data_IF_605064046198
#
_entry.id   IF_605064046198
#
_cell.length_a   1.000
_cell.length_b   1.000
_cell.length_c   1.000
_cell.angle_alpha   90.00
_cell.angle_beta   90.00
_cell.angle_gamma   90.00
#
_symmetry.space_group_name_H-M   'P 1'
#
loop_
_entity.id
_entity.type
_entity.pdbx_description
1 polymer ?
#
# COMPACT_ATOMS: atom_id res chain seq x y z
N UNK A 1 14.44 49.75 14.75
CA UNK A 1 12.79 49.29 14.05
C UNK A 1 13.20 48.53 13.09
N UNK A 2 12.83 47.23 12.82
CA UNK A 2 13.27 46.32 11.63
C UNK A 2 11.90 45.93 10.89
N UNK A 3 12.05 45.99 10.06
CA UNK A 3 10.70 45.58 9.08
C UNK A 3 10.79 44.09 8.75
N UNK A 4 9.76 43.05 8.54
CA UNK A 4 10.15 41.71 7.87
C UNK A 4 8.76 41.88 6.68
N UNK A 5 9.32 41.72 5.58
CA UNK A 5 8.35 41.74 4.49
C UNK A 5 8.31 39.79 4.45
N UNK A 6 7.10 39.65 4.69
CA UNK A 6 6.67 37.72 3.84
C UNK A 6 5.98 37.98 2.81
N UNK A 7 6.19 37.14 2.06
CA UNK A 7 5.64 36.47 1.01
C UNK A 7 5.74 34.89 0.59
N UNK A 8 4.16 35.27 0.95
CA UNK A 8 3.54 33.77 0.85
C UNK A 8 3.24 33.31 -0.69
N UNK A 9 3.74 32.18 -1.37
CA UNK A 9 3.07 31.36 -2.67
C UNK A 9 2.27 30.87 -2.41
N UNK A 10 1.05 30.44 -3.43
CA UNK A 10 -0.23 29.75 -3.97
C UNK A 10 0.06 29.05 -4.89
N UNK A 11 -0.39 27.84 -5.13
CA UNK A 11 -0.62 26.40 -5.88
C UNK A 11 -1.29 27.02 -6.25
N UNK A 12 -1.78 27.40 -8.20
CA UNK A 12 -2.85 27.15 -8.68
C UNK A 12 -2.45 26.14 -10.05
N UNK A 13 -3.47 25.33 -10.51
CA UNK A 13 -4.00 24.82 -11.70
C UNK A 13 -4.05 25.15 -12.76
N UNK A 14 -4.13 25.25 -14.27
CA UNK A 14 -3.70 26.01 -15.39
C UNK A 14 -5.44 26.56 -15.44
N UNK A 15 -6.62 26.09 -14.91
CA UNK A 15 -8.07 26.17 -14.79
C UNK A 15 -8.05 27.76 -13.78
N UNK A 16 -7.04 28.07 -12.73
CA UNK A 16 -7.24 28.71 -11.87
C UNK A 16 -7.61 28.12 -10.43
N UNK A 17 -7.91 27.01 -10.78
CA UNK A 17 -8.24 26.57 -9.12
C UNK A 17 -7.07 26.52 -7.64
N UNK A 18 -7.34 26.95 -6.84
CA UNK A 18 -6.13 26.97 -5.54
C UNK A 18 -5.68 25.39 -5.24
N UNK A 19 -5.09 24.88 -5.57
CA UNK A 19 -3.98 23.92 -4.58
C UNK A 19 -3.13 23.25 -3.49
N UNK A 20 -2.92 24.46 -3.55
CA UNK A 20 -2.14 24.89 -2.13
C UNK A 20 -2.93 24.51 -0.90
N UNK A 21 -1.97 23.67 -0.18
CA UNK A 21 -2.69 22.71 1.00
C UNK A 21 -3.49 21.47 0.52
N UNK A 22 -4.37 21.89 -0.53
CA UNK A 22 -5.45 21.10 -0.76
C UNK A 22 -5.01 19.64 -1.82
N UNK A 23 -3.98 20.18 -2.63
CA UNK A 23 -3.73 18.69 -3.33
C UNK A 23 -4.75 18.97 -4.80
N UNK A 24 -4.69 17.77 -5.40
CA UNK A 24 -5.57 17.59 -6.58
C UNK A 24 -6.32 16.20 -6.27
N UNK A 25 -7.60 16.36 -6.11
CA UNK A 25 -8.79 15.32 -5.92
C UNK A 25 -8.74 14.52 -7.36
N UNK A 26 -8.27 12.99 -7.08
CA UNK A 26 -8.67 11.99 -8.59
C UNK A 26 -9.54 12.13 -8.97
N UNK A 27 -10.04 12.00 -9.86
CA UNK A 27 -11.32 11.75 -11.16
C UNK A 27 -11.59 10.23 -10.32
N UNK A 28 -11.04 9.52 -10.37
CA UNK A 28 -11.45 8.20 -9.47
C UNK A 28 -10.74 8.01 -8.38
N UNK A 29 -11.62 7.88 -7.66
CA UNK A 29 -10.80 8.15 -5.55
C UNK A 29 -10.87 6.60 -5.59
N UNK A 30 -9.83 6.11 -5.37
CA UNK A 30 -9.64 4.56 -4.65
C UNK A 30 -9.07 4.86 -3.42
N UNK A 31 -9.45 3.82 -2.49
CA UNK A 31 -8.87 3.99 -0.87
C UNK A 31 -7.91 3.51 -1.03
N UNK A 32 -6.74 4.26 -0.01
CA UNK A 32 -5.68 3.90 0.08
C UNK A 32 -5.61 2.48 1.65
N UNK A 33 -4.55 2.05 1.47
CA UNK A 33 -4.25 0.75 2.64
C UNK A 33 -3.76 1.62 3.28
N UNK A 34 -4.24 1.61 4.69
CA UNK A 34 -3.65 2.23 5.59
C UNK A 34 -3.04 1.65 6.94
N UNK A 35 -2.41 1.50 7.69
CA UNK A 35 -2.27 0.25 8.75
C UNK A 35 -2.35 2.00 9.95
N UNK A 36 -4.03 0.93 10.54
CA UNK A 36 -3.94 2.56 11.39
C UNK A 36 -3.59 2.18 12.66
N UNK A 37 -3.35 3.54 14.17
CA UNK A 37 -2.45 3.22 14.85
C UNK A 37 -3.06 2.44 15.90
N UNK A 38 -4.12 1.82 15.97
CA UNK A 38 -4.57 0.87 16.62
C UNK A 38 -4.46 -0.60 16.44
N UNK A 39 -3.60 -0.75 15.20
CA UNK A 39 -3.24 -1.91 14.58
C UNK A 39 -1.71 -2.04 14.95
N UNK A 40 -0.89 -1.04 15.29
CA UNK A 40 0.50 -0.66 15.01
C UNK A 40 0.87 -1.97 16.86
N UNK A 41 0.52 -1.81 17.71
CA UNK A 41 1.09 -2.95 18.38
C UNK A 41 1.02 -4.48 18.14
N UNK A 42 0.25 -4.45 16.89
CA UNK A 42 -0.18 -6.14 16.72
C UNK A 42 0.81 -6.29 15.27
N UNK A 43 1.31 -5.06 14.61
CA UNK A 43 2.30 -5.21 13.65
C UNK A 43 3.55 -5.51 14.40
N UNK A 44 3.79 -4.26 15.17
CA UNK A 44 5.24 -4.73 16.30
C UNK A 44 5.26 -5.76 16.22
N UNK A 45 4.57 -6.98 17.28
CA UNK A 45 4.62 -8.40 17.55
C UNK A 45 4.49 -8.92 16.04
N UNK A 46 3.94 -8.84 15.28
CA UNK A 46 3.85 -9.67 14.02
C UNK A 46 5.52 -9.57 13.55
N UNK A 47 6.36 -8.62 13.35
CA UNK A 47 7.63 -8.25 13.14
C UNK A 47 8.80 -9.32 13.94
N UNK A 48 8.37 -8.82 15.30
CA UNK A 48 9.41 -9.14 16.03
C UNK A 48 9.51 -10.47 16.27
N UNK A 49 7.65 -11.60 16.09
CA UNK A 49 8.18 -12.92 16.17
C UNK A 49 8.47 -13.26 14.77
N UNK A 50 9.08 -12.38 13.54
CA UNK A 50 9.66 -12.70 12.50
C UNK A 50 8.62 -13.69 11.51
N UNK A 51 7.12 -13.69 12.05
CA UNK A 51 6.24 -14.34 11.39
C UNK A 51 6.16 -14.49 9.84
N UNK A 52 6.05 -13.53 9.30
CA UNK A 52 6.18 -13.41 8.08
C UNK A 52 7.32 -14.48 7.17
N UNK A 53 8.82 -14.20 7.72
CA UNK A 53 10.00 -15.02 7.26
C UNK A 53 9.64 -16.56 7.59
N UNK A 54 9.52 -16.46 8.59
CA UNK A 54 8.97 -18.44 9.73
C UNK A 54 8.23 -18.48 7.87
N UNK A 55 6.61 -17.88 7.99
CA UNK A 55 6.04 -18.60 7.20
C UNK A 55 6.36 -18.61 5.69
N UNK A 56 7.01 -17.60 4.90
CA UNK A 56 8.24 -18.10 4.06
C UNK A 56 8.86 -18.89 3.97
N UNK A 57 9.74 -19.55 5.13
CA UNK A 57 10.48 -20.46 5.19
C UNK A 57 9.42 -22.07 4.49
N UNK A 58 8.45 -22.10 5.60
CA UNK A 58 7.90 -23.28 5.56
C UNK A 58 6.85 -23.24 4.22
N UNK A 59 6.69 -22.08 3.48
CA UNK A 59 5.71 -21.80 2.29
C UNK A 59 6.74 -20.85 1.43
N UNK A 60 7.74 -21.88 0.72
CA UNK A 60 8.73 -20.97 0.27
C UNK A 60 8.46 -20.61 -1.29
N UNK A 61 7.36 -21.09 -2.14
CA UNK A 61 6.68 -20.52 -3.27
C UNK A 61 5.67 -19.55 -3.06
N UNK A 62 6.14 -18.30 -4.11
CA UNK A 62 5.75 -17.20 -3.48
C UNK A 62 4.07 -16.95 -4.54
N UNK A 63 3.20 -17.97 -3.99
CA UNK A 63 1.50 -17.69 -4.80
C UNK A 63 1.07 -16.97 -3.81
N UNK A 64 -0.24 -16.40 -4.95
CA UNK A 64 -1.11 -15.95 -4.23
C UNK A 64 -1.92 -16.72 -3.12
N UNK A 65 -1.94 -18.02 -3.35
CA UNK A 65 -2.53 -18.72 -2.37
C UNK A 65 -1.96 -18.84 -1.18
N UNK A 66 -1.03 -18.89 -1.07
CA UNK A 66 -0.07 -19.13 0.20
C UNK A 66 0.03 -17.38 0.96
N UNK A 67 -0.30 -16.22 0.30
CA UNK A 67 -0.19 -14.87 0.57
C UNK A 67 -1.99 -14.91 1.86
N UNK A 68 -2.56 -15.57 0.74
CA UNK A 68 -4.35 -15.68 1.32
C UNK A 68 -4.07 -16.43 2.48
N UNK A 69 -3.61 -18.04 2.28
CA UNK A 69 -3.39 -18.54 3.74
C UNK A 69 -2.50 -17.59 4.66
N UNK A 70 -1.70 -16.94 4.58
CA UNK A 70 -0.73 -16.06 6.15
C UNK A 70 -1.97 -15.27 6.44
N UNK A 71 -2.50 -14.82 5.60
CA UNK A 71 -3.67 -13.90 6.29
C UNK A 71 -4.51 -14.38 6.58
N UNK A 72 -5.29 -15.35 6.08
CA UNK A 72 -6.14 -16.32 6.95
C UNK A 72 -5.97 -17.09 8.44
N UNK A 73 -4.82 -17.20 8.17
CA UNK A 73 -4.13 -17.93 9.95
C UNK A 73 -3.79 -16.45 10.75
N UNK A 74 -3.20 -15.43 10.18
CA UNK A 74 -3.19 -14.42 11.17
C UNK A 74 -4.41 -13.10 10.99
N UNK A 75 -5.33 -13.90 10.69
CA UNK A 75 -6.93 -12.96 10.64
C UNK A 75 -7.47 -13.32 12.67
N UNK A 76 -7.43 -11.60 12.79
CA UNK A 76 -8.44 -11.57 13.78
C UNK A 76 -7.10 -11.24 14.64
N UNK A 77 -5.81 -10.78 14.58
CA UNK A 77 -5.00 -10.58 15.87
C UNK A 77 -4.82 -9.14 15.81
N UNK A 78 -5.53 -8.40 15.20
CA UNK A 78 -5.38 -6.72 15.19
C UNK A 78 -5.15 -6.18 14.19
N UNK A 79 -4.73 -6.94 12.52
CA UNK A 79 -3.93 -6.25 11.46
C UNK A 79 -5.37 -6.59 10.65
N UNK A 80 -5.94 -5.36 9.71
CA UNK A 80 -6.47 -5.89 8.24
C UNK A 80 -5.61 -6.62 7.61
N UNK A 81 -6.44 -7.49 7.03
CA UNK A 81 -6.54 -8.83 6.04
C UNK A 81 -5.52 -8.33 4.99
N UNK A 82 -5.74 -6.94 4.24
CA UNK A 82 -5.26 -6.31 3.33
C UNK A 82 -3.70 -5.57 3.17
N UNK A 83 -3.23 -5.55 5.11
CA UNK A 83 -2.24 -5.27 5.29
C UNK A 83 -1.67 -6.56 5.45
N UNK A 84 -1.90 -7.45 5.48
CA UNK A 84 -1.28 -8.85 6.01
C UNK A 84 -0.90 -9.55 4.83
N UNK A 85 -1.98 -9.48 3.93
CA UNK A 85 -1.73 -9.75 2.46
C UNK A 85 -0.19 -8.86 1.51
N UNK A 86 -0.17 -7.53 2.02
CA UNK A 86 0.57 -6.95 1.53
C UNK A 86 1.91 -6.99 1.94
N UNK A 87 2.37 -7.09 3.43
CA UNK A 87 2.90 -7.54 3.99
C UNK A 87 3.98 -9.22 3.60
N UNK A 88 3.03 -10.06 3.41
CA UNK A 88 3.85 -11.31 3.18
C UNK A 88 3.91 -11.27 1.41
N UNK A 89 3.24 -10.53 0.51
CA UNK A 89 3.86 -10.19 -0.52
C UNK A 89 4.79 -9.39 -0.54
N UNK A 90 5.13 -8.56 0.37
CA UNK A 90 6.51 -8.16 0.43
C UNK A 90 8.08 -8.66 0.28
N UNK A 91 7.34 -9.62 1.52
CA UNK A 91 8.62 -11.03 1.76
C UNK A 91 8.79 -11.35 0.71
N UNK A 92 7.78 -12.42 0.33
CA UNK A 92 8.41 -13.28 -0.71
C UNK A 92 8.91 -12.20 -2.51
N UNK A 93 8.21 -11.06 -2.66
CA UNK A 93 9.18 -9.92 -3.77
C UNK A 93 10.77 -9.37 -3.18
N UNK A 94 10.98 -9.63 -1.64
CA UNK A 94 11.90 -9.69 -1.24
C UNK A 94 13.08 -10.98 -1.30
N UNK A 95 12.57 -12.12 -1.44
CA UNK A 95 13.07 -13.19 -1.93
C UNK A 95 13.41 -13.42 -3.56
N UNK A 96 12.62 -12.87 -3.91
CA UNK A 96 12.92 -13.04 -5.71
C UNK A 96 13.64 -12.10 -6.24
N UNK A 97 14.60 -12.71 -6.94
CA UNK A 97 15.42 -11.72 -7.85
C UNK A 97 15.05 -10.69 -8.64
N UNK A 98 15.47 -9.18 -8.66
CA UNK A 98 14.66 -8.64 -8.97
C UNK A 98 14.50 -8.31 -10.64
N UNK A 99 15.37 -8.67 -11.56
CA UNK A 99 14.76 -8.81 -12.82
C UNK A 99 13.38 -10.21 -13.18
N UNK A 100 12.98 -10.64 -12.18
CA UNK A 100 12.18 -12.20 -12.18
C UNK A 100 11.10 -11.35 -11.81
N UNK A 101 11.17 -10.58 -10.54
CA UNK A 101 9.90 -9.76 -10.20
C UNK A 101 8.92 -9.29 -11.02
N UNK A 102 7.56 -9.55 -10.99
CA UNK A 102 6.58 -9.29 -11.63
C UNK A 102 6.41 -7.63 -11.89
N UNK A 103 6.05 -7.12 -12.68
CA UNK A 103 6.58 -5.37 -13.38
C UNK A 103 5.12 -4.68 -12.58
N UNK A 104 4.14 -5.26 -11.79
CA UNK A 104 3.00 -5.08 -11.07
C UNK A 104 2.43 -6.14 -10.50
N UNK A 105 1.48 -5.70 -9.55
CA UNK A 105 0.67 -6.32 -8.83
C UNK A 105 -0.91 -6.47 -9.10
N UNK A 106 -1.36 -7.46 -9.75
CA UNK A 106 -2.46 -7.11 -10.24
C UNK A 106 -3.79 -7.75 -9.61
N UNK A 107 -3.08 -8.60 -7.79
CA UNK A 107 -3.68 -8.86 -7.33
C UNK A 107 -4.40 -8.33 -5.87
N UNK A 108 -3.52 -7.83 -5.40
CA UNK A 108 -3.24 -6.89 -4.21
C UNK A 108 -3.67 -5.25 -4.20
N UNK A 109 -2.82 -4.80 -5.18
CA UNK A 109 -2.78 -3.11 -5.65
C UNK A 109 -3.69 -2.78 -6.05
N UNK A 110 -5.06 -2.08 -5.25
CA UNK A 110 -6.04 -2.31 -5.48
C UNK A 110 -6.36 -0.43 -6.69
N UNK A 111 -5.50 -0.29 -6.69
CA UNK A 111 -5.11 1.12 -7.45
C UNK A 111 -4.72 0.58 -8.76
N UNK A 112 -4.09 0.46 -9.09
CA UNK A 112 -3.31 -0.43 -10.46
C UNK A 112 -4.44 -1.14 -10.81
N UNK A 113 -5.31 -2.19 -10.24
CA UNK A 113 -6.54 -3.37 -10.74
C UNK A 113 -7.12 -2.46 -11.27
N UNK A 114 -7.75 -1.62 -10.21
CA UNK A 114 -8.91 -0.21 -10.92
C UNK A 114 -8.47 0.43 -11.71
N UNK A 115 -7.40 0.81 -12.38
CA UNK A 115 -6.94 1.43 -13.34
C UNK A 115 -6.57 0.68 -14.40
N UNK A 116 -6.08 -0.37 -14.57
CA UNK A 116 -6.40 -1.50 -15.74
C UNK A 116 -7.82 -1.49 -15.77
N UNK A 117 -9.13 -2.03 -14.85
CA UNK A 117 -10.31 -2.08 -15.32
C UNK A 117 -10.69 -0.57 -16.57
N UNK A 118 -10.49 0.45 -15.42
CA UNK A 118 -10.45 1.88 -16.23
C UNK A 118 -10.02 1.30 -17.75
N UNK A 119 -8.74 1.48 -17.86
CA UNK A 119 -8.40 1.16 -19.38
C UNK A 119 -9.02 0.51 -20.15
N UNK A 120 -9.28 -0.57 -19.94
CA UNK A 120 -10.03 -2.02 -20.56
C UNK A 120 -11.56 -1.87 -20.77
N UNK A 121 -12.11 -1.30 -19.76
CA UNK A 121 -13.82 -1.19 -19.98
C UNK A 121 -14.25 0.51 -20.30
N UNK A 122 -13.32 1.62 -20.35
CA UNK A 122 -13.69 2.83 -19.86
C UNK A 122 -14.36 3.88 -18.65
N UNK A 123 -14.75 2.51 -17.66
CA UNK A 123 -15.26 3.07 -16.72
C UNK A 123 -14.77 2.56 -15.50
#
# INVERSE_FOLDING_TARGET
>A
EGYAQVTTAHYYTPTGENIHKKGIEPDIMVEDIKLEDEEIPAYERLMTDKALATFADEHPEPTTENILLFSEQHAGQGIQRDILNILMRNEYLGRIPYDERPVGDLVFDKQLKRAVEFIRQGK
#
